data_IF_596830310136
#
_entry.id   IF_596830310136
#
_cell.length_a   1.000
_cell.length_b   1.000
_cell.length_c   1.000
_cell.angle_alpha   90.00
_cell.angle_beta   90.00
_cell.angle_gamma   90.00
#
_symmetry.space_group_name_H-M   'P 1'
#
loop_
_entity.id
_entity.type
_entity.pdbx_description
1 polymer ?
#
# COMPACT_ATOMS: atom_id res chain seq x y z
N UNK A 1 -7.02 5.71 -8.58
CA UNK A 1 -6.69 5.24 -7.07
C UNK A 1 -6.50 6.59 -6.17
N UNK A 2 -6.79 6.89 -5.42
CA UNK A 2 -6.53 8.66 -4.99
C UNK A 2 -5.37 8.60 -3.77
N UNK A 3 -4.30 9.28 -3.83
CA UNK A 3 -3.57 9.61 -2.70
C UNK A 3 -4.12 8.85 -1.65
N UNK A 4 -5.19 9.43 -1.42
CA UNK A 4 -5.83 9.62 0.18
C UNK A 4 -5.85 7.97 0.50
N UNK A 5 -6.33 7.02 -0.97
CA UNK A 5 -6.45 5.54 -0.64
C UNK A 5 -5.25 5.01 -0.76
N UNK A 6 -4.42 5.34 -1.77
CA UNK A 6 -2.99 5.07 -1.06
C UNK A 6 -3.06 4.85 0.21
N UNK A 7 -2.75 5.79 0.50
CA UNK A 7 -2.06 6.15 2.24
C UNK A 7 -2.63 5.61 3.09
N UNK A 8 -4.22 5.39 3.09
CA UNK A 8 -4.82 4.38 3.78
C UNK A 8 -4.69 3.53 3.85
N UNK A 9 -4.18 2.47 2.54
CA UNK A 9 -4.10 0.78 2.01
C UNK A 9 -2.33 0.71 3.02
N UNK A 10 -1.39 1.80 2.67
CA UNK A 10 -0.35 1.33 3.60
C UNK A 10 -0.44 1.71 5.22
N UNK A 11 -0.79 2.49 5.41
CA UNK A 11 -1.67 2.28 6.75
C UNK A 11 -2.15 1.61 7.64
N UNK A 12 -3.00 0.92 6.69
CA UNK A 12 -3.45 -0.55 7.23
C UNK A 12 -2.74 -1.79 6.55
N UNK A 13 -1.76 -1.63 5.78
CA UNK A 13 -0.40 -2.40 5.97
C UNK A 13 -0.10 -2.42 7.05
N UNK A 14 0.46 -1.40 7.20
CA UNK A 14 1.71 -1.49 8.69
C UNK A 14 0.57 -1.94 9.86
N UNK A 15 -0.12 -1.44 9.94
CA UNK A 15 -0.96 -1.44 11.26
C UNK A 15 -1.44 -3.03 11.52
N UNK A 16 -1.92 -4.00 10.55
CA UNK A 16 -2.67 -4.84 10.65
C UNK A 16 -2.61 -6.16 9.78
N UNK A 17 -1.73 -5.73 9.18
CA UNK A 17 -0.64 -7.11 8.49
C UNK A 17 1.17 -7.52 8.39
N UNK A 18 1.24 -8.81 8.68
CA UNK A 18 2.43 -9.02 9.18
C UNK A 18 3.05 -9.45 7.86
N UNK A 19 2.56 -9.64 6.43
CA UNK A 19 2.84 -10.28 5.35
C UNK A 19 2.33 -9.77 4.36
N UNK A 20 3.25 -9.89 2.95
CA UNK A 20 2.18 -9.71 1.80
C UNK A 20 1.24 -10.52 1.51
N UNK A 21 1.55 -12.12 1.84
CA UNK A 21 0.37 -12.87 1.55
C UNK A 21 -0.94 -12.79 2.17
N UNK A 22 -0.57 -12.22 3.37
CA UNK A 22 -1.75 -11.74 4.27
C UNK A 22 -2.65 -10.69 4.03
N UNK A 23 -1.70 -9.72 2.98
CA UNK A 23 -2.49 -8.51 2.64
C UNK A 23 -3.18 -8.53 1.69
N UNK A 24 -2.51 -9.36 0.67
CA UNK A 24 -2.98 -9.74 -0.58
C UNK A 24 -4.28 -10.63 -0.51
N UNK A 25 -4.60 -11.37 0.01
CA UNK A 25 -5.34 -12.52 0.49
C UNK A 25 -6.53 -11.37 1.09
N UNK A 26 -6.33 -10.98 1.52
CA UNK A 26 -7.37 -9.62 2.91
C UNK A 26 -8.33 -8.69 1.46
N UNK A 27 -7.65 -8.25 0.48
CA UNK A 27 -7.99 -7.72 -0.62
C UNK A 27 -8.41 -8.08 -2.23
N UNK A 28 -8.16 -9.70 -1.93
CA UNK A 28 -8.35 -10.46 -3.22
C UNK A 28 -7.50 -9.86 -4.60
N UNK A 29 -6.01 -10.08 -3.94
CA UNK A 29 -4.44 -9.73 -4.86
C UNK A 29 -4.02 -10.98 -5.07
N UNK A 30 -3.51 -10.96 -6.11
CA UNK A 30 -1.93 -11.42 -6.29
C UNK A 30 -1.21 -10.93 -5.58
N UNK A 31 0.14 -11.81 -5.06
CA UNK A 31 1.55 -11.55 -3.92
C UNK A 31 1.95 -10.45 -5.03
N UNK A 32 2.25 -10.40 -6.13
CA UNK A 32 2.87 -9.68 -7.11
C UNK A 32 1.93 -8.25 -6.82
N UNK A 33 0.88 -8.11 -7.08
CA UNK A 33 -0.18 -6.80 -7.25
C UNK A 33 0.35 -6.42 -6.18
N UNK A 34 0.03 -7.27 -4.65
CA UNK A 34 -0.48 -6.54 -3.48
C UNK A 34 1.16 -5.65 -2.95
N UNK A 35 2.40 -6.61 -3.81
CA UNK A 35 3.62 -5.71 -3.20
C UNK A 35 3.80 -4.57 -4.49
N UNK A 36 3.39 -4.52 -5.64
CA UNK A 36 3.39 -3.52 -6.01
C UNK A 36 2.40 -2.25 -5.47
N UNK A 37 1.20 -2.70 -4.77
CA UNK A 37 0.48 -1.55 -4.77
C UNK A 37 1.17 -0.99 -3.29
N UNK A 38 1.96 -1.92 -2.19
CA UNK A 38 2.33 -1.37 -1.13
C UNK A 38 3.47 -0.52 -1.77
N UNK A 39 4.34 -0.69 -2.71
CA UNK A 39 5.17 0.60 -3.04
C UNK A 39 5.02 1.68 -3.51
N UNK A 40 3.75 1.29 -3.98
CA UNK A 40 3.48 2.54 -4.62
C UNK A 40 2.89 3.14 -3.59
N UNK A 41 2.19 3.00 -3.05
CA UNK A 41 1.51 3.66 -1.22
C UNK A 41 2.88 3.95 -0.42
N UNK A 42 3.66 3.54 -0.70
CA UNK A 42 5.15 3.74 0.80
C UNK A 42 5.56 4.68 -0.25
N UNK A 43 5.52 5.16 -1.24
CA UNK A 43 6.32 6.08 -1.91
C UNK A 43 5.36 7.28 -1.76
N UNK A 44 4.17 7.33 -1.88
CA UNK A 44 3.50 8.55 -1.69
C UNK A 44 2.86 8.84 0.17
N UNK A 45 3.26 7.75 0.33
CA UNK A 45 3.58 8.64 1.95
C UNK A 45 4.54 8.86 2.30
N UNK A 46 5.89 8.70 1.77
CA UNK A 46 7.35 9.64 2.27
C UNK A 46 7.62 10.70 1.47
N UNK A 47 6.66 10.39 0.41
CA UNK A 47 7.25 11.77 -0.43
C UNK A 47 5.79 12.51 -1.13
N UNK A 48 4.99 12.90 0.26
CA UNK A 48 3.73 13.89 0.35
C UNK A 48 3.62 15.26 -1.00
N UNK A 49 5.20 15.34 -1.31
CA UNK A 49 5.20 16.84 -2.08
C UNK A 49 5.84 16.62 -3.06
N UNK A 50 5.62 15.56 -4.26
CA UNK A 50 6.33 14.98 -5.51
C UNK A 50 7.37 16.17 -6.16
N UNK A 51 6.65 17.24 -6.38
CA UNK A 51 6.50 18.24 -7.45
C UNK A 51 7.67 19.13 -6.69
N UNK A 52 7.47 19.13 -5.38
CA UNK A 52 8.72 19.52 -4.94
C UNK A 52 8.66 21.06 -5.35
#
# INVERSE_FOLDING_TARGET
>A
MSRETLAAIYLDWRNNFLTIAGFAEHYGLLNEEAELLIELARRCHENPHPEA
#
